data_IF_950494169913
#
_entry.id   IF_950494169913
#
_cell.length_a   1.000
_cell.length_b   1.000
_cell.length_c   1.000
_cell.angle_alpha   90.00
_cell.angle_beta   90.00
_cell.angle_gamma   90.00
#
_symmetry.space_group_name_H-M   'P 1'
#
loop_
_entity.id
_entity.type
_entity.pdbx_description
1 polymer ?
#
# COMPACT_ATOMS: atom_id res chain seq x y z
N UNK A 1 9.49 15.40 16.68
CA UNK A 1 7.89 15.81 15.96
C UNK A 1 7.33 14.92 16.37
N UNK A 2 5.75 15.03 15.99
CA UNK A 2 4.73 14.40 16.58
C UNK A 2 4.21 13.82 15.07
N UNK A 3 3.52 13.00 15.46
CA UNK A 3 2.56 11.89 14.62
C UNK A 3 1.16 11.59 15.05
N UNK A 4 0.11 11.82 14.11
CA UNK A 4 -0.98 11.10 14.02
C UNK A 4 -1.33 9.84 13.89
N UNK A 5 -1.75 9.10 14.83
CA UNK A 5 -1.90 7.79 14.65
C UNK A 5 -3.29 7.50 14.88
N UNK A 6 -4.37 6.88 13.92
CA UNK A 6 -5.40 6.13 14.73
C UNK A 6 -5.65 4.85 14.88
N UNK A 7 -4.73 4.12 14.94
CA UNK A 7 -5.14 3.13 15.52
C UNK A 7 -3.71 2.21 15.62
N UNK A 8 -3.20 1.28 16.34
CA UNK A 8 -2.30 0.50 16.53
C UNK A 8 -3.07 -0.70 17.22
N UNK A 9 -2.28 -1.82 16.23
CA UNK A 9 -3.00 -3.19 16.61
C UNK A 9 -2.01 -4.31 16.07
N UNK A 10 -2.14 -5.77 16.12
CA UNK A 10 -1.94 -6.95 16.31
C UNK A 10 -3.12 -7.87 15.16
N UNK A 11 -2.38 -7.86 14.29
CA UNK A 11 -3.37 -8.85 13.53
C UNK A 11 -2.87 -9.74 12.30
N UNK A 12 -3.59 -10.00 11.51
CA UNK A 12 -3.31 -10.93 10.51
C UNK A 12 -2.91 -10.21 9.10
N UNK A 13 -1.99 -10.28 8.47
CA UNK A 13 -1.87 -9.31 7.03
C UNK A 13 -3.09 -9.99 6.07
N UNK A 14 -3.78 -9.29 5.89
CA UNK A 14 -5.21 -9.82 5.17
C UNK A 14 -4.82 -9.27 3.44
N UNK A 15 -4.06 -8.51 3.01
CA UNK A 15 -3.67 -8.54 1.80
C UNK A 15 -2.32 -8.91 1.17
N UNK A 16 -2.01 -8.92 -0.11
CA UNK A 16 -0.47 -8.95 -1.17
C UNK A 16 0.26 -10.06 -1.02
N UNK A 17 1.64 -9.62 -1.08
CA UNK A 17 2.30 -11.09 -1.48
C UNK A 17 2.36 -12.09 0.32
N UNK A 18 1.94 -10.93 1.47
CA UNK A 18 2.62 -11.63 2.71
C UNK A 18 0.94 -11.63 3.41
N UNK A 19 0.34 -11.74 2.27
CA UNK A 19 -1.11 -12.24 3.36
C UNK A 19 -1.28 -13.57 4.02
N UNK A 20 -1.68 -13.82 5.64
CA UNK A 20 -1.39 -14.46 6.35
C UNK A 20 -0.47 -14.28 7.62
N UNK A 21 0.26 -13.60 7.21
CA UNK A 21 1.43 -12.95 8.01
C UNK A 21 1.30 -12.41 9.48
N UNK A 22 1.74 -13.02 10.69
CA UNK A 22 1.48 -11.68 11.80
C UNK A 22 2.14 -10.34 11.79
N UNK A 23 1.21 -9.37 11.88
CA UNK A 23 1.52 -8.40 11.24
C UNK A 23 1.84 -7.00 12.65
N UNK A 24 2.38 -6.08 12.94
CA UNK A 24 1.46 -4.89 13.61
C UNK A 24 1.57 -4.01 12.97
N UNK A 25 0.30 -3.37 13.11
CA UNK A 25 -0.24 -2.55 11.75
C UNK A 25 -0.49 -1.03 12.55
N UNK A 26 -0.13 0.14 11.92
CA UNK A 26 0.10 1.24 13.01
C UNK A 26 -0.63 2.16 11.43
N UNK A 27 -1.70 2.23 11.84
CA UNK A 27 -2.96 3.23 11.00
C UNK A 27 -2.73 4.61 11.18
N UNK A 28 -2.06 5.29 10.02
CA UNK A 28 -1.83 6.73 10.22
C UNK A 28 -3.09 7.57 9.98
N UNK A 29 -3.54 8.95 10.50
CA UNK A 29 -4.71 9.47 9.76
C UNK A 29 -4.27 10.76 9.31
N UNK A 30 -5.15 10.79 8.37
CA UNK A 30 -4.97 11.42 6.95
C UNK A 30 -5.15 10.86 5.61
N UNK A 31 -5.64 11.38 5.02
CA UNK A 31 -5.54 11.27 3.55
C UNK A 31 -6.02 12.07 2.51
N UNK A 32 -5.08 12.15 1.28
CA UNK A 32 -5.73 13.68 0.75
C UNK A 32 -6.39 12.93 -1.31
N UNK A 33 -6.46 11.55 -0.76
CA UNK A 33 -7.87 10.60 -2.23
C UNK A 33 -8.88 10.47 -1.14
N UNK A 34 -9.40 10.48 -2.27
CA UNK A 34 -11.49 9.79 -1.67
C UNK A 34 -11.71 8.57 -2.50
N UNK A 35 -11.07 7.08 -2.38
CA UNK A 35 -11.36 6.34 -3.18
C UNK A 35 -13.06 5.73 -2.77
N UNK A 36 -13.82 5.23 -3.73
CA UNK A 36 -15.18 5.37 -3.54
C UNK A 36 -14.83 3.82 -2.48
N UNK A 37 -14.44 2.75 -2.63
CA UNK A 37 -14.30 1.79 -2.13
C UNK A 37 -13.35 1.62 -0.94
N UNK A 38 -13.05 3.09 -0.07
CA UNK A 38 -11.95 3.27 1.17
C UNK A 38 -12.45 2.46 1.80
N UNK A 39 -11.64 1.82 2.88
CA UNK A 39 -12.18 0.76 3.70
C UNK A 39 -12.15 1.41 5.19
N UNK A 40 -11.49 2.63 5.39
CA UNK A 40 -11.09 3.36 6.34
C UNK A 40 -11.18 4.67 6.54
N UNK A 41 -12.79 5.10 6.11
CA UNK A 41 -13.32 6.48 5.95
C UNK A 41 -13.09 6.79 7.54
N UNK A 42 -12.87 6.13 8.72
CA UNK A 42 -12.25 6.74 9.97
C UNK A 42 -11.10 6.88 9.80
N UNK A 43 -10.11 7.08 9.38
CA UNK A 43 -8.76 7.44 9.12
C UNK A 43 -8.33 8.53 8.05
N UNK A 44 -9.24 9.16 7.35
CA UNK A 44 -9.40 9.61 6.15
C UNK A 44 -8.99 11.83 6.67
N UNK A 45 -9.16 12.14 8.13
CA UNK A 45 -8.86 13.35 8.40
C UNK A 45 -7.71 12.96 9.44
N UNK A 46 -7.03 14.06 9.30
CA UNK A 46 -5.91 14.41 10.36
C UNK A 46 -6.66 14.09 12.01
N UNK A 47 -7.91 14.85 12.06
CA UNK A 47 -8.48 14.90 13.00
C UNK A 47 -8.84 13.04 13.57
N UNK A 48 -8.68 12.43 13.23
CA UNK A 48 -9.62 10.78 13.26
C UNK A 48 -8.65 10.19 13.94
N UNK A 49 -7.68 10.58 13.82
CA UNK A 49 -6.18 10.29 14.80
C UNK A 49 -5.64 10.80 16.61
N UNK A 50 -5.34 10.44 17.03
CA UNK A 50 -4.65 10.97 17.90
C UNK A 50 -3.10 11.21 18.09
N UNK A 51 -2.81 12.60 19.04
CA UNK A 51 -1.28 13.23 18.41
C UNK A 51 -0.54 12.41 19.54
N UNK A 52 0.62 12.27 19.03
CA UNK A 52 1.90 11.43 19.61
C UNK A 52 2.86 12.23 19.29
N UNK A 53 3.71 12.15 20.81
CA UNK A 53 5.74 12.75 20.07
C UNK A 53 5.90 11.48 19.47
N UNK A 54 7.10 11.39 18.44
CA UNK A 54 7.62 9.80 17.96
C UNK A 54 8.20 9.26 18.80
N UNK A 55 9.03 9.79 19.70
CA UNK A 55 9.65 8.34 21.06
C UNK A 55 8.15 7.89 21.64
N UNK A 56 7.21 9.03 22.41
CA UNK A 56 6.00 8.17 22.54
C UNK A 56 5.45 7.23 21.40
N UNK A 57 5.09 7.37 20.40
CA UNK A 57 4.89 6.30 19.37
C UNK A 57 5.40 5.09 19.43
N UNK A 58 6.50 5.43 19.77
CA UNK A 58 7.56 4.19 19.60
C UNK A 58 7.66 3.60 20.84
N UNK A 59 7.55 4.23 22.03
CA UNK A 59 6.86 3.65 23.05
C UNK A 59 5.96 2.77 23.08
N UNK A 60 4.57 2.99 22.59
CA UNK A 60 3.58 2.56 22.35
C UNK A 60 3.51 1.15 21.58
N UNK A 61 4.24 1.41 20.32
CA UNK A 61 5.02 0.23 18.81
C UNK A 61 5.63 -0.70 19.88
N UNK A 62 6.46 -0.33 20.44
CA UNK A 62 7.59 -1.65 21.30
C UNK A 62 6.74 -2.30 22.19
N UNK A 63 6.02 -1.84 23.09
CA UNK A 63 4.93 -2.77 24.18
C UNK A 63 3.69 -3.22 23.67
N UNK A 64 3.70 -2.93 21.83
CA UNK A 64 2.38 -3.97 21.41
C UNK A 64 3.34 -5.08 20.12
N UNK A 65 4.75 -4.73 20.19
CA UNK A 65 5.33 -5.51 19.52
C UNK A 65 5.92 -6.95 20.39
N UNK A 66 5.80 -8.03 20.01
CA UNK A 66 5.95 -9.16 20.23
C UNK A 66 7.31 -9.92 19.34
N UNK A 67 7.34 -10.93 19.97
CA UNK A 67 8.92 -11.72 19.53
C UNK A 67 8.44 -12.57 18.24
N UNK A 68 7.22 -12.66 17.98
CA UNK A 68 6.89 -13.42 16.66
C UNK A 68 6.40 -12.28 15.38
N UNK A 69 6.21 -11.69 15.30
CA UNK A 69 6.06 -10.11 14.43
C UNK A 69 6.64 -10.22 13.49
N UNK A 70 6.01 -10.42 12.25
CA UNK A 70 6.82 -10.44 11.18
C UNK A 70 7.03 -9.44 10.51
N UNK A 71 6.68 -8.26 10.66
CA UNK A 71 6.55 -7.23 10.32
C UNK A 71 6.10 -6.27 11.24
N UNK A 72 6.59 -4.82 10.86
CA UNK A 72 5.45 -3.22 11.47
C UNK A 72 4.95 -2.55 9.95
N UNK A 73 4.11 -3.00 9.77
CA UNK A 73 2.89 -2.46 8.29
C UNK A 73 2.85 -0.88 9.08
N UNK A 74 3.14 0.43 7.90
CA UNK A 74 2.58 1.37 8.27
C UNK A 74 1.57 1.35 7.39
N UNK A 75 0.56 1.66 7.38
CA UNK A 75 -0.64 2.14 6.58
C UNK A 75 -1.52 2.95 7.32
N UNK A 76 -2.85 3.22 7.12
CA UNK A 76 -3.80 3.87 7.06
C UNK A 76 -4.68 5.12 6.17
N UNK A 77 -4.52 6.22 6.67
CA UNK A 77 -4.80 7.00 5.69
C UNK A 77 -4.34 6.69 4.29
N UNK A 78 -2.81 7.82 4.17
CA UNK A 78 -1.95 7.80 4.02
C UNK A 78 -0.50 8.31 4.33
N UNK A 79 0.02 7.72 4.79
CA UNK A 79 1.30 7.45 5.37
C UNK A 79 2.60 8.50 4.55
N UNK A 80 2.23 8.76 3.81
CA UNK A 80 3.60 9.72 3.42
C UNK A 80 2.56 11.45 3.66
N UNK A 81 1.21 11.53 4.24
CA UNK A 81 1.42 12.85 4.38
C UNK A 81 2.34 13.33 5.48
N UNK A 82 3.10 12.34 6.60
CA UNK A 82 3.27 12.08 7.85
C UNK A 82 4.79 11.98 7.83
N UNK A 83 5.39 11.81 6.23
CA UNK A 83 6.67 11.21 5.86
C UNK A 83 7.51 11.67 7.38
N UNK A 84 7.56 12.97 7.72
CA UNK A 84 8.86 13.42 8.53
C UNK A 84 9.00 12.77 9.49
N UNK A 85 7.70 13.11 10.29
CA UNK A 85 7.48 12.45 11.32
C UNK A 85 8.03 10.83 11.45
N UNK A 86 7.51 9.87 10.87
CA UNK A 86 7.35 8.44 9.88
C UNK A 86 8.82 8.74 9.96
N UNK A 87 9.63 8.83 8.77
CA UNK A 87 11.38 8.69 8.73
C UNK A 87 11.57 8.48 10.47
N UNK A 88 11.48 9.67 11.30
CA UNK A 88 12.02 9.42 12.80
C UNK A 88 11.35 8.23 13.43
N UNK A 89 10.68 7.53 13.00
CA UNK A 89 9.43 6.64 13.88
C UNK A 89 9.84 5.35 13.55
N UNK A 90 10.60 5.56 12.35
CA UNK A 90 10.67 4.12 11.26
C UNK A 90 12.19 3.85 11.76
N UNK A 91 13.23 4.97 11.99
CA UNK A 91 14.65 4.90 12.36
C UNK A 91 14.69 4.40 13.81
N UNK A 92 13.71 5.36 15.02
CA UNK A 92 13.76 4.49 15.76
C UNK A 92 13.75 2.98 15.97
N UNK A 93 12.26 2.36 15.17
CA UNK A 93 12.00 0.78 15.18
C UNK A 93 13.60 0.24 14.40
N UNK A 94 14.02 0.53 13.44
CA UNK A 94 15.14 0.06 13.31
C UNK A 94 16.37 -0.16 13.88
N UNK A 95 17.08 1.11 14.59
CA UNK A 95 17.99 0.94 15.66
C UNK A 95 17.61 0.39 16.78
N UNK A 96 16.35 -0.08 17.54
CA UNK A 96 16.28 -0.41 18.89
C UNK A 96 15.27 -1.93 18.64
N UNK A 97 14.53 -2.34 17.71
CA UNK A 97 13.69 -3.58 17.96
C UNK A 97 14.03 -4.39 16.68
N UNK A 98 13.89 -3.91 15.23
CA UNK A 98 14.70 -4.55 14.28
C UNK A 98 13.80 -5.50 13.51
N UNK A 99 12.34 -5.33 13.57
CA UNK A 99 11.48 -5.71 12.56
C UNK A 99 11.61 -5.26 11.26
N UNK A 100 10.99 -6.26 10.30
CA UNK A 100 10.78 -5.14 9.03
C UNK A 100 10.04 -4.41 9.09
N UNK A 101 10.15 -3.39 8.26
CA UNK A 101 9.76 -2.09 8.15
C UNK A 101 8.91 -2.22 6.72
N UNK A 102 7.41 -2.16 6.52
CA UNK A 102 6.50 -2.39 5.64
C UNK A 102 5.38 -1.26 5.35
N UNK A 103 5.51 -0.42 4.27
CA UNK A 103 4.69 0.56 3.50
C UNK A 103 3.73 0.64 2.74
N UNK A 104 2.29 0.38 2.93
CA UNK A 104 1.43 0.97 2.45
C UNK A 104 1.03 2.03 2.08
N UNK A 105 1.16 2.40 0.83
CA UNK A 105 0.64 4.06 0.46
C UNK A 105 0.23 3.90 -0.99
N UNK A 106 -0.33 4.53 -1.10
CA UNK A 106 -1.03 4.92 -2.58
C UNK A 106 -0.23 5.59 -3.71
N UNK A 107 1.23 5.86 -3.11
CA UNK A 107 2.29 6.29 -3.47
C UNK A 107 1.38 7.92 -4.40
N UNK A 108 0.92 8.83 -4.19
CA UNK A 108 0.53 9.82 -4.59
C UNK A 108 1.56 11.12 -4.25
N UNK A 109 2.99 10.45 -3.61
CA UNK A 109 4.07 11.68 -3.88
C UNK A 109 5.01 11.01 -3.78
N UNK A 110 5.73 11.28 -4.57
CA UNK A 110 7.03 9.89 -5.06
C UNK A 110 8.31 10.45 -4.31
N UNK A 111 8.39 11.99 -3.98
CA UNK A 111 9.79 12.63 -3.66
C UNK A 111 9.52 12.08 -1.80
N UNK A 112 8.34 12.13 -1.49
CA UNK A 112 7.96 11.90 -0.08
C UNK A 112 8.12 10.35 0.14
N UNK A 113 8.33 9.76 -0.65
CA UNK A 113 7.89 8.19 -0.73
C UNK A 113 9.57 7.92 -0.96
N UNK A 114 10.97 8.36 -1.53
CA UNK A 114 11.88 8.58 -1.66
C UNK A 114 12.50 8.91 -0.36
N UNK A 115 12.32 9.78 0.08
CA UNK A 115 12.71 10.16 1.31
C UNK A 115 12.33 8.97 2.26
N UNK A 116 11.17 8.27 2.32
CA UNK A 116 11.05 7.15 3.79
C UNK A 116 12.26 5.97 3.50
N UNK A 117 12.43 5.57 1.82
CA UNK A 117 12.75 4.45 1.33
C UNK A 117 13.93 3.91 1.93
N UNK A 118 14.94 4.27 2.22
CA UNK A 118 16.06 4.33 3.05
C UNK A 118 15.95 3.28 4.08
N UNK A 119 14.71 3.59 4.84
CA UNK A 119 14.65 2.74 6.29
C UNK A 119 13.05 1.95 5.67
N UNK A 120 12.52 1.75 4.84
CA UNK A 120 11.70 0.56 4.08
C UNK A 120 12.62 -0.62 3.47
N UNK A 121 11.78 -1.76 4.03
CA UNK A 121 11.83 -3.57 3.65
C UNK A 121 11.25 -3.85 2.56
N UNK A 122 10.10 -3.30 3.04
CA UNK A 122 8.93 -4.21 1.90
C UNK A 122 8.17 -2.96 1.29
N UNK A 123 7.77 -2.75 0.10
CA UNK A 123 7.13 -1.66 -0.63
C UNK A 123 5.82 -2.35 -1.15
N UNK A 124 4.96 -1.99 -0.73
CA UNK A 124 3.57 -2.03 -1.74
C UNK A 124 3.14 -0.81 -2.56
N UNK A 125 3.22 -0.95 -4.00
CA UNK A 125 3.07 0.07 -4.97
C UNK A 125 2.13 -0.06 -5.40
N UNK A 126 0.81 0.84 -4.69
CA UNK A 126 -0.73 0.39 -5.47
C UNK A 126 -0.90 1.52 -6.61
N UNK A 127 -1.33 1.31 -7.93
CA UNK A 127 -1.89 1.68 -8.77
C UNK A 127 -3.08 1.64 -8.82
N UNK A 128 -3.78 3.33 -8.47
CA UNK A 128 -5.52 3.33 -8.84
C UNK A 128 -5.80 3.42 -10.04
N UNK A 129 -6.64 3.03 -10.35
CA UNK A 129 -7.10 2.95 -11.99
C UNK A 129 -8.62 4.46 -11.78
N UNK A 130 -8.79 5.06 -12.67
CA UNK A 130 -9.47 6.12 -12.68
C UNK A 130 -10.93 5.78 -12.22
N UNK A 131 -11.81 4.66 -12.17
CA UNK A 131 -12.82 4.15 -11.28
C UNK A 131 -12.33 4.15 -9.83
N UNK A 132 -11.50 4.69 -9.37
CA UNK A 132 -11.37 4.64 -8.13
C UNK A 132 -11.98 6.19 -7.79
N UNK A 133 -11.75 6.78 -8.18
CA UNK A 133 -12.32 8.25 -8.01
C UNK A 133 -11.22 8.92 -6.68
N UNK A 134 -10.27 8.20 -6.79
CA UNK A 134 -9.44 8.80 -5.70
C UNK A 134 -9.11 10.54 -5.90
N UNK A 135 -8.67 10.53 -6.88
CA UNK A 135 -8.68 12.43 -7.23
C UNK A 135 -8.97 12.66 -8.28
N UNK A 136 -9.60 13.70 -8.50
CA UNK A 136 -10.37 14.01 -9.59
C UNK A 136 -9.70 13.57 -11.61
N UNK A 137 -10.36 13.44 -12.67
CA UNK A 137 -9.89 12.93 -13.85
C UNK A 137 -8.39 13.72 -14.45
N UNK A 138 -8.25 15.26 -13.97
CA UNK A 138 -7.41 15.82 -14.22
C UNK A 138 -6.14 15.72 -13.37
N UNK A 139 -6.18 15.18 -12.36
CA UNK A 139 -4.65 14.73 -11.72
C UNK A 139 -4.60 13.33 -11.94
N UNK A 140 -5.39 12.53 -12.15
CA UNK A 140 -5.36 11.28 -12.06
C UNK A 140 -4.43 10.43 -12.62
N UNK A 141 -3.86 11.09 -13.46
CA UNK A 141 -2.12 10.81 -14.86
C UNK A 141 -1.18 11.01 -13.75
N UNK A 142 -1.27 12.12 -12.74
CA UNK A 142 0.32 12.87 -11.93
C UNK A 142 0.17 11.49 -10.85
N UNK A 143 -0.93 11.34 -10.54
CA UNK A 143 -1.41 10.39 -9.08
C UNK A 143 -0.56 8.81 -9.66
N UNK A 144 -0.93 8.62 -11.28
CA UNK A 144 -0.02 7.03 -12.23
C UNK A 144 1.00 7.53 -12.30
N UNK A 145 1.68 7.93 -12.43
CA UNK A 145 2.84 8.89 -12.31
C UNK A 145 3.91 9.17 -11.49
N UNK A 146 3.53 9.75 -10.29
CA UNK A 146 4.21 9.12 -8.96
C UNK A 146 4.33 7.67 -8.35
N UNK A 147 3.23 7.19 -9.00
CA UNK A 147 3.21 5.53 -8.39
C UNK A 147 4.57 4.98 -9.41
N UNK A 148 4.59 5.14 -10.37
CA UNK A 148 5.58 4.51 -11.28
C UNK A 148 6.69 5.03 -11.14
N UNK A 149 7.08 6.14 -10.20
CA UNK A 149 8.28 6.83 -9.94
C UNK A 149 8.82 5.83 -8.34
N UNK A 150 7.51 5.87 -7.74
CA UNK A 150 7.89 4.88 -6.75
C UNK A 150 8.34 3.49 -7.03
N UNK A 151 7.56 2.68 -7.75
CA UNK A 151 7.98 1.20 -8.30
C UNK A 151 9.63 1.56 -8.15
N UNK A 152 9.94 2.64 -9.55
CA UNK A 152 10.98 2.35 -10.12
C UNK A 152 12.05 2.71 -9.00
N UNK A 153 12.10 3.55 -8.24
CA UNK A 153 12.75 3.98 -6.41
C UNK A 153 13.11 2.65 -5.82
N UNK A 154 11.85 1.89 -5.44
CA UNK A 154 11.72 0.67 -4.62
C UNK A 154 12.79 -0.51 -5.29
N UNK A 155 12.87 -0.26 -6.76
CA UNK A 155 13.31 -1.60 -7.52
C UNK A 155 14.81 -0.93 -7.44
N UNK A 156 14.72 -0.03 -7.96
CA UNK A 156 16.01 0.42 -8.29
C UNK A 156 17.39 0.80 -6.56
N UNK A 157 16.55 0.97 -5.54
CA UNK A 157 17.14 0.94 -4.12
C UNK A 157 17.30 -1.00 -3.31
N UNK A 158 16.86 -2.34 -4.31
CA UNK A 158 16.93 -3.36 -4.18
C UNK A 158 15.65 -3.73 -2.69
N UNK A 159 14.43 -2.99 -3.09
CA UNK A 159 13.39 -2.85 -1.83
C UNK A 159 12.32 -4.17 -2.01
N UNK A 160 12.05 -4.93 -1.58
CA UNK A 160 11.04 -6.26 -1.62
C UNK A 160 9.58 -5.12 -1.86
N UNK A 161 9.98 -5.51 -3.24
CA UNK A 161 8.73 -4.58 -4.13
C UNK A 161 7.42 -5.38 -4.59
N UNK A 162 6.30 -5.41 -4.47
CA UNK A 162 5.15 -6.15 -5.37
C UNK A 162 4.33 -4.65 -5.58
N UNK A 163 3.31 -5.17 -6.70
CA UNK A 163 1.85 -4.49 -7.45
C UNK A 163 1.09 -4.46 -6.63
N UNK A 164 -0.13 -3.57 -6.77
CA UNK A 164 -1.11 -4.15 -6.10
C UNK A 164 -2.04 -3.07 -7.33
N UNK A 165 -3.15 -3.52 -7.60
CA UNK A 165 -4.26 -2.65 -8.19
C UNK A 165 -5.92 -3.46 -7.62
N UNK A 166 -6.36 -2.46 -7.29
CA UNK A 166 -7.86 -2.59 -6.91
C UNK A 166 -8.64 -2.66 -7.73
N UNK A 167 -9.72 -3.60 -8.46
CA UNK A 167 -10.41 -3.78 -9.13
C UNK A 167 -12.05 -3.81 -8.89
N UNK A 168 -13.19 -2.82 -9.45
CA UNK A 168 -13.99 -2.82 -9.22
C UNK A 168 -14.89 -2.89 -10.42
N UNK A 169 -15.99 -3.39 -10.39
CA UNK A 169 -17.20 -3.64 -11.60
C UNK A 169 -16.88 -2.47 -12.12
N UNK A 170 -16.48 -1.33 -12.48
CA UNK A 170 -16.29 -0.16 -13.53
C UNK A 170 -14.86 -0.26 -13.67
N UNK A 171 -13.66 -0.84 -13.65
CA UNK A 171 -13.03 -0.50 -14.13
C UNK A 171 -12.49 -0.49 -15.01
N UNK A 172 -11.25 -0.20 -15.92
CA UNK A 172 -11.23 -0.43 -17.46
C UNK A 172 -10.32 -1.61 -17.65
N UNK A 173 -10.48 -2.02 -18.66
CA UNK A 173 -9.49 -3.51 -19.11
C UNK A 173 -8.19 -2.16 -20.07
N UNK A 174 -8.87 -1.39 -20.91
CA UNK A 174 -7.90 -1.01 -21.48
C UNK A 174 -6.61 -0.02 -20.73
N UNK A 175 -7.12 1.05 -19.42
CA UNK A 175 -6.28 1.72 -18.83
C UNK A 175 -5.95 0.29 -18.21
N UNK A 176 -6.21 -0.59 -17.52
CA UNK A 176 -5.15 -1.76 -17.27
C UNK A 176 -4.18 -2.23 -18.43
N UNK A 177 -4.58 -2.00 -19.18
CA UNK A 177 -3.34 -2.75 -20.87
C UNK A 177 -2.58 -1.90 -20.98
N UNK A 178 -2.95 -0.22 -20.89
CA UNK A 178 -1.96 0.95 -20.61
C UNK A 178 -1.15 1.02 -19.68
N UNK A 179 -1.35 0.52 -17.83
CA UNK A 179 -0.44 0.93 -17.52
C UNK A 179 0.53 -0.28 -17.37
N UNK A 180 -0.20 -1.88 -18.03
CA UNK A 180 0.94 -2.75 -17.98
C UNK A 180 1.93 -2.50 -18.66
N UNK A 181 1.88 -1.93 -20.22
CA UNK A 181 2.95 -1.59 -21.12
C UNK A 181 3.63 -0.62 -20.47
N UNK A 182 3.34 0.82 -19.89
CA UNK A 182 3.94 1.41 -19.00
C UNK A 182 5.17 0.64 -18.09
N UNK A 183 4.67 -0.29 -17.61
CA UNK A 183 5.81 -0.81 -16.76
C UNK A 183 6.62 -1.83 -17.20
N UNK A 184 6.43 -2.84 -18.13
CA UNK A 184 7.20 -3.55 -18.35
C UNK A 184 7.72 -3.31 -20.04
N UNK A 185 7.09 -2.34 -20.48
CA UNK A 185 7.68 -2.09 -21.95
C UNK A 185 8.35 -1.02 -21.93
N UNK A 186 7.76 0.50 -21.33
CA UNK A 186 8.44 1.62 -21.24
C UNK A 186 9.28 1.78 -20.05
N UNK A 187 9.34 0.93 -19.00
CA UNK A 187 9.91 1.59 -18.09
C UNK A 187 10.91 0.30 -17.91
N UNK A 188 10.87 -0.95 -18.29
CA UNK A 188 11.71 -2.18 -18.64
C UNK A 188 12.33 -2.86 -17.48
N UNK A 189 10.93 -2.95 -16.82
CA UNK A 189 10.52 -3.42 -15.33
C UNK A 189 10.74 -5.13 -15.35
N UNK A 190 11.99 -5.98 -15.50
CA UNK A 190 12.29 -7.25 -15.03
C UNK A 190 10.94 -7.31 -14.31
N UNK A 191 10.26 -8.78 -14.83
CA UNK A 191 9.49 -9.75 -13.83
C UNK A 191 10.45 -10.42 -12.70
N UNK A 192 11.74 -10.48 -11.96
CA UNK A 192 12.48 -10.57 -11.24
C UNK A 192 12.96 -9.26 -10.16
N UNK A 193 12.12 -8.00 -10.76
CA UNK A 193 12.44 -6.97 -9.84
C UNK A 193 11.17 -6.57 -8.85
N UNK A 194 10.11 -7.65 -9.60
CA UNK A 194 8.84 -7.46 -8.23
C UNK A 194 8.87 -8.94 -7.85
N UNK A 195 8.48 -8.66 -6.61
CA UNK A 195 7.38 -10.22 -5.32
C UNK A 195 6.56 -10.55 -5.98
N UNK A 196 5.80 -10.15 -6.84
CA UNK A 196 4.56 -10.30 -6.79
C UNK A 196 3.04 -9.17 -7.69
N UNK A 197 2.39 -9.39 -8.49
CA UNK A 197 1.06 -8.70 -8.99
C UNK A 197 0.14 -9.27 -8.52
N UNK A 198 -0.75 -8.43 -8.01
CA UNK A 198 -1.82 -8.53 -6.87
C UNK A 198 -3.00 -7.62 -7.33
N UNK A 199 -3.99 -8.64 -7.66
CA UNK A 199 -5.18 -8.22 -8.31
C UNK A 199 -6.42 -8.24 -7.52
N UNK A 200 -6.73 -7.16 -6.38
CA UNK A 200 -7.71 -6.92 -4.88
C UNK A 200 -9.03 -6.52 -5.78
N UNK A 201 -10.02 -7.78 -5.43
CA UNK A 201 -11.44 -7.09 -6.12
C UNK A 201 -11.90 -6.16 -5.03
N UNK A 202 -12.61 -5.51 -5.23
CA UNK A 202 -13.34 -4.37 -4.46
C UNK A 202 -14.59 -5.59 -3.57
N UNK A 203 -14.68 -5.19 -2.38
CA UNK A 203 -15.42 -6.06 -1.23
C UNK A 203 -17.10 -5.07 -1.35
N UNK A 204 -18.10 -6.04 -1.63
CA UNK A 204 -19.22 -5.13 -1.44
C UNK A 204 -19.87 -4.27 -2.38
N UNK A 205 -19.77 -3.19 -2.11
CA UNK A 205 -20.63 -2.18 -3.47
C UNK A 205 -19.51 -1.85 -4.71
N UNK A 206 -19.79 -2.44 -5.26
CA UNK A 206 -18.75 -2.38 -7.21
C UNK A 206 -17.97 -3.51 -7.02
N UNK A 207 -18.12 -4.58 -6.18
CA UNK A 207 -17.91 -5.80 -6.29
C UNK A 207 -18.33 -6.15 -8.13
N UNK A 208 -16.26 -6.86 -8.58
CA UNK A 208 -16.46 -6.93 -10.00
C UNK A 208 -16.86 -8.06 -9.73
N UNK A 209 -17.09 -8.84 -10.84
CA UNK A 209 -17.50 -10.80 -11.55
C UNK A 209 -16.57 -11.34 -10.84
N UNK A 210 -16.88 -12.17 -11.42
CA UNK A 210 -15.08 -13.45 -11.55
C UNK A 210 -14.71 -13.74 -13.10
N UNK A 211 -15.23 -13.69 -14.17
CA UNK A 211 -15.30 -13.35 -15.13
C UNK A 211 -14.24 -11.64 -15.49
N UNK A 212 -14.52 -10.75 -15.00
CA UNK A 212 -13.94 -9.27 -14.93
C UNK A 212 -12.72 -9.78 -14.36
N UNK A 213 -12.84 -10.31 -13.25
CA UNK A 213 -10.84 -10.50 -12.93
C UNK A 213 -10.42 -11.47 -13.36
N UNK A 214 -11.07 -12.42 -14.00
CA UNK A 214 -10.34 -13.02 -15.17
C UNK A 214 -9.60 -12.30 -16.30
N UNK A 215 -10.50 -11.58 -16.77
CA UNK A 215 -9.81 -10.77 -17.83
C UNK A 215 -8.55 -9.95 -17.58
N UNK A 216 -8.76 -9.65 -16.43
CA UNK A 216 -7.81 -8.75 -15.45
C UNK A 216 -6.27 -9.33 -15.39
N UNK A 217 -6.76 -10.54 -15.22
CA UNK A 217 -5.45 -11.52 -14.85
C UNK A 217 -4.86 -11.83 -16.72
N UNK A 218 -5.76 -12.11 -17.69
CA UNK A 218 -5.44 -12.36 -18.41
C UNK A 218 -4.20 -10.95 -19.49
N UNK A 219 -4.91 -10.05 -18.92
CA UNK A 219 -4.15 -8.51 -19.87
C UNK A 219 -2.88 -8.61 -18.64
N UNK A 220 -2.39 -9.46 -17.79
CA UNK A 220 -1.13 -9.23 -17.04
C UNK A 220 -0.36 -10.50 -17.41
N UNK A 221 -0.92 -11.65 -17.22
CA UNK A 221 -0.16 -12.87 -17.08
C UNK A 221 1.00 -12.48 -18.69
N UNK A 222 0.61 -12.21 -19.37
CA UNK A 222 2.27 -12.31 -20.82
C UNK A 222 2.95 -11.73 -20.09
N UNK A 223 3.09 -10.77 -19.52
CA UNK A 223 4.29 -9.34 -18.40
C UNK A 223 5.02 -10.40 -17.58
N UNK A 224 3.65 -11.00 -16.77
CA UNK A 224 4.21 -11.60 -15.32
C UNK A 224 3.42 -12.78 -15.25
N UNK A 225 3.58 -14.03 -14.85
CA UNK A 225 3.19 -15.00 -14.63
C UNK A 225 2.90 -15.17 -13.09
N UNK A 226 2.82 -14.29 -12.38
CA UNK A 226 2.64 -15.23 -10.96
C UNK A 226 2.26 -13.47 -10.45
N UNK A 227 0.62 -13.21 -11.32
CA UNK A 227 -0.32 -12.37 -11.21
C UNK A 227 -1.43 -13.04 -10.05
N UNK A 228 -1.77 -12.51 -8.94
CA UNK A 228 -2.51 -13.09 -7.93
C UNK A 228 -4.09 -12.37 -7.25
N UNK A 229 -4.92 -13.35 -7.89
CA UNK A 229 -5.85 -12.67 -7.60
C UNK A 229 -6.48 -13.11 -5.88
N UNK A 230 -6.00 -11.88 -5.07
CA UNK A 230 -6.53 -12.40 -3.81
C UNK A 230 -7.60 -11.06 -3.49
N UNK A 231 -8.61 -11.64 -2.34
CA UNK A 231 -9.70 -10.75 -2.11
C UNK A 231 -9.25 -10.35 -0.65
N UNK A 232 -9.90 -8.99 0.48
CA UNK A 232 -9.48 -8.64 1.50
C UNK A 232 -9.79 -10.00 2.84
N UNK A 233 -8.77 -10.84 2.93
CA UNK A 233 -8.58 -11.50 4.05
C UNK A 233 -9.33 -11.38 5.36
N UNK A 234 -8.93 -10.46 5.43
CA UNK A 234 -9.67 -9.62 7.04
C UNK A 234 -10.98 -9.92 7.17
N UNK A 235 -11.70 -8.87 5.93
CA UNK A 235 -13.11 -9.23 5.52
C UNK A 235 -13.91 -10.43 5.51
N UNK A 236 -13.04 -11.25 4.93
CA UNK A 236 -13.78 -13.14 4.83
C UNK A 236 -13.58 -13.46 6.53
N UNK A 237 -12.47 -13.20 7.21
CA UNK A 237 -12.46 -13.57 8.37
C UNK A 237 -13.22 -12.82 9.69
N UNK A 238 -13.91 -11.81 9.59
CA UNK A 238 -14.22 -10.98 10.15
C UNK A 238 -13.26 -10.16 11.22
N UNK A 239 -12.11 -9.64 10.66
CA UNK A 239 -10.94 -9.42 12.02
C UNK A 239 -10.41 -8.63 11.20
N UNK A 240 -10.15 -7.30 12.31
CA UNK A 240 -9.02 -5.99 11.62
C UNK A 240 -7.95 -5.91 10.68
#
# INVERSE_FOLDING_TARGET
MRVRISEIFTSIEGEGVYIGTKTLFVRLAGCPLRCYYCDTPYALSMSDGREYGVEEAFQIIKESLNTNTFKVNFTGGEPLLQHLALYELAELIKKRLGPRIYLESSCFDSDRFLYLLPLLDICKVEFKLGDALAVDHMHHHILLDNALKCLRYAIDMDKITYIKVVVGISSSEDELGILIRRIFEDMNIDKDDIKGFILQPVHGKGEPTLNKMLKFYDIIYPYYEDVRIIPQLHKVMGIP
#
